data_IF_248399916693
#
_entry.id   IF_248399916693
#
_cell.length_a   1.000
_cell.length_b   1.000
_cell.length_c   1.000
_cell.angle_alpha   90.00
_cell.angle_beta   90.00
_cell.angle_gamma   90.00
#
_symmetry.space_group_name_H-M   'P 1'
#
loop_
_entity.id
_entity.type
_entity.pdbx_description
1 polymer ?
#
# COMPACT_ATOMS: atom_id res chain seq x y z
N UNK A 1 -10.29 4.97 7.93
CA UNK A 1 -10.14 6.56 7.13
C UNK A 1 -10.85 6.68 6.11
N UNK A 2 -11.67 5.20 5.71
CA UNK A 2 -12.70 5.05 4.38
C UNK A 2 -14.59 5.54 5.55
N UNK A 3 -14.73 6.02 6.76
CA UNK A 3 -16.36 5.94 6.80
C UNK A 3 -16.90 6.35 6.13
N UNK A 4 -16.48 7.37 5.97
CA UNK A 4 -17.34 8.40 4.98
C UNK A 4 -17.57 8.40 3.60
N UNK A 5 -16.53 7.09 2.98
CA UNK A 5 -16.68 6.95 1.69
C UNK A 5 -18.04 6.62 0.90
N UNK A 6 -18.26 7.17 0.34
CA UNK A 6 -19.38 6.91 -0.38
C UNK A 6 -19.26 4.91 -1.41
N UNK A 7 -20.46 4.36 -1.04
CA UNK A 7 -20.28 2.36 -1.47
C UNK A 7 -19.70 2.29 -2.92
N UNK A 8 -20.35 3.71 -3.53
CA UNK A 8 -19.78 3.08 -5.35
C UNK A 8 -18.39 3.42 -5.41
N UNK A 9 -18.25 4.53 -4.96
CA UNK A 9 -16.63 4.95 -4.89
C UNK A 9 -15.49 3.61 -3.82
N UNK A 10 -15.88 3.57 -3.01
CA UNK A 10 -15.32 2.47 -2.40
C UNK A 10 -15.26 0.78 -3.05
N UNK A 11 -16.14 0.26 -4.11
CA UNK A 11 -16.18 -0.44 -4.90
C UNK A 11 -15.49 -0.66 -6.13
N UNK A 12 -15.81 0.73 -6.77
CA UNK A 12 -14.87 1.74 -7.63
C UNK A 12 -13.58 1.43 -7.33
N UNK A 13 -12.92 1.64 -5.95
CA UNK A 13 -11.30 1.88 -6.14
C UNK A 13 -10.74 0.49 -5.09
N UNK A 14 -11.60 -0.85 -4.82
CA UNK A 14 -11.61 -2.12 -4.47
C UNK A 14 -11.45 -2.25 -6.29
N UNK A 15 -12.22 -2.40 -7.08
CA UNK A 15 -11.91 -3.07 -8.44
C UNK A 15 -10.88 -2.36 -8.95
N UNK A 16 -9.98 -2.14 -8.93
CA UNK A 16 -8.56 -1.31 -9.58
C UNK A 16 -7.64 -2.16 -8.14
N UNK A 17 -7.50 -2.68 -7.32
CA UNK A 17 -6.85 -3.11 -6.06
C UNK A 17 -6.87 -4.92 -6.61
N UNK A 18 -5.57 -5.65 -7.20
CA UNK A 18 -5.93 -6.79 -7.56
C UNK A 18 -6.03 -7.57 -5.93
N UNK A 19 -5.19 -6.94 -5.26
CA UNK A 19 -5.78 -8.02 -3.64
C UNK A 19 -7.16 -7.61 -3.53
N UNK A 20 -7.89 -6.56 -4.16
CA UNK A 20 -9.45 -6.91 -3.23
C UNK A 20 -9.63 -6.32 -2.41
N UNK A 21 -8.63 -5.60 -1.47
CA UNK A 21 -9.25 -4.83 0.10
C UNK A 21 -8.32 -3.41 0.40
N UNK A 22 -8.52 -2.40 0.94
CA UNK A 22 -8.03 -1.79 1.42
C UNK A 22 -6.53 -1.97 2.45
N UNK A 23 -5.52 -1.27 1.88
CA UNK A 23 -4.19 -1.50 2.57
C UNK A 23 -4.23 -0.96 3.85
N UNK A 24 -4.26 -1.75 5.01
CA UNK A 24 -4.35 -1.24 6.80
C UNK A 24 -2.89 -0.24 6.49
N UNK A 25 -3.10 1.07 7.52
CA UNK A 25 -1.83 1.78 7.98
C UNK A 25 -0.10 1.09 8.88
N UNK A 26 -1.23 -0.09 9.23
CA UNK A 26 0.14 -1.08 9.67
C UNK A 26 1.12 -1.65 9.05
N UNK A 27 0.73 -2.02 7.34
CA UNK A 27 1.22 -2.27 6.49
C UNK A 27 2.13 -1.72 6.11
N UNK A 28 1.72 -0.28 6.15
CA UNK A 28 2.48 1.14 5.08
C UNK A 28 3.78 1.14 6.34
N UNK A 29 3.43 1.41 7.66
CA UNK A 29 4.16 1.52 8.88
C UNK A 29 5.47 -0.57 8.83
N UNK A 30 4.74 -1.01 8.77
CA UNK A 30 5.91 -2.41 8.54
C UNK A 30 6.97 -2.59 7.60
N UNK A 31 6.30 -1.96 6.11
CA UNK A 31 7.54 -1.80 5.39
C UNK A 31 8.37 -0.64 5.76
N UNK A 32 8.22 0.66 5.71
CA UNK A 32 9.06 1.49 6.38
C UNK A 32 10.06 0.90 7.43
N UNK A 33 9.12 0.42 8.41
CA UNK A 33 10.14 -0.03 9.12
C UNK A 33 11.61 -0.67 8.94
N UNK A 34 10.80 -1.98 7.92
CA UNK A 34 11.78 -2.70 7.61
C UNK A 34 12.99 -1.84 6.58
N UNK A 35 12.58 -0.81 5.55
CA UNK A 35 13.43 0.10 5.40
C UNK A 35 14.44 0.83 5.87
N UNK A 36 14.10 1.35 7.12
CA UNK A 36 14.45 2.10 7.90
C UNK A 36 15.82 1.39 8.79
N UNK A 37 15.43 0.03 8.74
CA UNK A 37 16.06 -1.05 9.50
C UNK A 37 17.48 -1.38 9.02
N UNK A 38 18.48 -1.80 9.92
CA UNK A 38 19.98 -2.07 9.15
C UNK A 38 19.81 -3.82 8.53
N UNK A 39 18.61 -4.61 8.43
CA UNK A 39 18.16 -5.52 7.83
C UNK A 39 17.91 -5.13 6.37
N UNK A 40 17.82 -3.45 6.01
CA UNK A 40 17.79 -3.04 4.21
C UNK A 40 19.13 -2.53 4.36
N UNK A 41 20.36 -2.40 4.30
CA UNK A 41 21.50 -2.07 4.18
C UNK A 41 21.94 -2.28 2.59
N UNK A 42 21.43 -2.47 2.35
CA UNK A 42 22.14 -2.51 0.85
C UNK A 42 21.43 -1.76 -0.25
N UNK A 43 20.19 -1.06 0.30
CA UNK A 43 18.95 -0.60 -0.19
C UNK A 43 19.37 0.86 -0.61
N UNK A 44 19.16 1.42 -1.42
CA UNK A 44 19.09 3.14 -1.75
C UNK A 44 18.40 3.85 -2.66
N UNK A 45 17.84 4.64 -2.43
CA UNK A 45 17.17 5.41 -3.68
C UNK A 45 15.77 4.59 -4.88
N UNK A 46 15.55 4.05 -4.02
CA UNK A 46 14.34 2.34 -4.63
C UNK A 46 13.33 3.63 -4.05
N UNK A 47 12.03 2.73 -5.15
CA UNK A 47 10.74 2.84 -5.07
C UNK A 47 10.12 1.64 -4.74
N UNK A 48 9.43 1.84 -3.70
CA UNK A 48 8.67 0.45 -3.14
C UNK A 48 6.96 1.06 -3.44
N UNK A 49 6.32 -0.42 -4.40
CA UNK A 49 5.17 -0.13 -4.49
C UNK A 49 4.22 -0.61 -3.22
N UNK A 50 3.73 -0.42 -2.35
CA UNK A 50 2.71 -0.98 -1.20
C UNK A 50 1.11 -0.54 -1.74
N UNK A 51 0.64 -0.66 -3.40
CA UNK A 51 -0.38 -0.46 -3.60
C UNK A 51 -1.43 -1.49 -3.44
N UNK A 52 -1.21 -3.11 -3.36
CA UNK A 52 -2.07 -3.91 -3.30
C UNK A 52 -2.07 -4.46 -5.03
N UNK A 53 -0.96 -4.19 -5.80
CA UNK A 53 -1.11 -4.82 -7.25
C UNK A 53 -1.87 -3.16 -7.97
N UNK A 54 -1.98 -2.56 -7.70
CA UNK A 54 -2.73 -1.41 -8.44
C UNK A 54 -1.72 -0.71 -9.32
N UNK A 55 -0.52 0.18 -9.24
CA UNK A 55 0.14 0.56 -9.77
C UNK A 55 0.67 -0.21 -11.07
N UNK A 56 0.63 0.02 -12.23
CA UNK A 56 1.10 0.26 -13.96
C UNK A 56 1.93 0.49 -14.28
N UNK A 57 3.32 0.85 -13.63
CA UNK A 57 4.68 1.34 -14.36
C UNK A 57 5.48 0.43 -14.46
#
# INVERSE_FOLDING_TARGET
MNENTAPEVLDYMLSKIPMGRIGEVGEVAELVSWLSSDRCSFSTASVYDISGGRATY
#
